data_IF_528053735768
#
_entry.id   IF_528053735768
#
_cell.length_a   1.000
_cell.length_b   1.000
_cell.length_c   1.000
_cell.angle_alpha   90.00
_cell.angle_beta   90.00
_cell.angle_gamma   90.00
#
_symmetry.space_group_name_H-M   'P 1'
#
loop_
_entity.id
_entity.type
_entity.pdbx_description
1 polymer ?
#
# COMPACT_ATOMS: atom_id res chain seq x y z
N UNK A 1 16.99 -22.40 0.98
CA UNK A 1 15.78 -21.90 2.21
C UNK A 1 15.20 -20.91 1.09
N UNK A 2 13.78 -21.47 1.01
CA UNK A 2 12.82 -20.46 -0.17
C UNK A 2 12.30 -19.21 0.73
N UNK A 3 12.46 -17.74 0.62
CA UNK A 3 11.66 -16.92 1.37
C UNK A 3 10.62 -16.61 1.18
N UNK A 4 9.77 -16.32 1.47
CA UNK A 4 8.17 -15.55 0.97
C UNK A 4 8.16 -14.35 0.47
N UNK A 5 8.92 -13.71 0.23
CA UNK A 5 9.07 -12.49 -0.16
C UNK A 5 8.69 -11.29 0.91
N UNK A 6 7.96 -10.35 0.23
CA UNK A 6 7.35 -9.34 0.85
C UNK A 6 5.81 -9.75 1.35
N UNK A 7 5.35 -9.70 2.51
CA UNK A 7 4.20 -10.10 2.92
C UNK A 7 3.23 -8.54 3.23
N UNK A 8 4.16 -7.75 3.99
CA UNK A 8 3.07 -6.52 4.37
C UNK A 8 3.82 -5.66 4.70
N UNK A 9 3.79 -3.91 3.91
CA UNK A 9 4.40 -2.99 4.20
C UNK A 9 4.30 -1.69 4.19
N UNK A 10 3.93 -0.83 5.92
CA UNK A 10 3.04 -0.07 6.38
C UNK A 10 3.94 1.80 5.56
N UNK A 11 2.73 2.51 5.26
CA UNK A 11 3.81 3.65 4.78
C UNK A 11 2.80 4.74 5.38
N UNK A 12 3.58 5.53 6.24
CA UNK A 12 2.96 6.77 7.03
C UNK A 12 3.26 8.14 5.65
N UNK A 13 1.95 8.45 5.07
CA UNK A 13 2.22 9.11 3.85
C UNK A 13 1.12 10.11 4.26
N UNK A 14 1.78 11.68 3.88
CA UNK A 14 0.54 12.50 4.53
C UNK A 14 -0.82 12.70 3.22
N UNK A 15 -0.71 12.36 1.96
CA UNK A 15 -2.16 11.92 1.39
C UNK A 15 -2.39 10.19 0.56
N UNK A 16 -2.86 9.43 1.50
CA UNK A 16 -3.33 8.56 0.88
C UNK A 16 -3.32 8.06 -0.29
N UNK A 17 -4.50 8.91 -1.13
CA UNK A 17 -5.00 8.37 -2.19
C UNK A 17 -3.85 9.16 -3.59
N UNK A 18 -3.09 9.85 -3.21
CA UNK A 18 -1.90 10.55 -4.18
C UNK A 18 -1.16 9.27 -4.00
N UNK A 19 -0.65 9.19 -3.04
CA UNK A 19 0.78 7.78 -2.76
C UNK A 19 -0.23 6.84 -3.49
N UNK A 20 -1.54 6.35 -3.46
CA UNK A 20 -1.85 4.98 -4.04
C UNK A 20 -1.77 5.46 -5.45
N UNK A 21 -2.11 6.70 -6.25
CA UNK A 21 -2.05 7.01 -7.19
C UNK A 21 -0.46 6.90 -8.17
N UNK A 22 0.38 6.76 -7.60
CA UNK A 22 1.72 7.01 -7.99
C UNK A 22 1.77 5.42 -7.79
N UNK A 23 1.97 4.71 -6.46
CA UNK A 23 1.94 3.37 -6.98
C UNK A 23 1.27 2.62 -7.56
N UNK A 24 0.32 2.72 -8.07
CA UNK A 24 -1.08 2.24 -9.05
C UNK A 24 0.29 2.28 -10.57
N UNK A 25 0.29 3.64 -10.58
CA UNK A 25 1.14 3.86 -11.89
C UNK A 25 2.68 3.13 -12.34
N UNK A 26 3.29 2.92 -10.97
CA UNK A 26 4.02 2.64 -10.98
C UNK A 26 4.38 0.81 -11.15
N UNK A 27 4.01 0.37 -10.11
CA UNK A 27 3.82 -1.30 -9.36
C UNK A 27 2.60 -1.80 -10.09
N UNK A 28 1.63 -1.02 -10.83
CA UNK A 28 0.58 -1.46 -11.32
C UNK A 28 -0.83 -2.21 -9.79
N UNK A 29 -0.35 -1.64 -8.99
CA UNK A 29 -0.90 -1.90 -7.56
C UNK A 29 -2.79 -2.01 -7.57
N UNK A 30 -3.23 -2.79 -6.97
CA UNK A 30 -5.03 -2.77 -7.31
C UNK A 30 -4.99 -2.52 -5.51
N UNK A 31 -6.45 -1.22 -5.42
CA UNK A 31 -6.84 -1.54 -4.39
C UNK A 31 -7.63 -2.68 -3.68
N UNK A 32 -7.36 -3.08 -2.74
CA UNK A 32 -7.91 -4.06 -2.05
C UNK A 32 -8.96 -3.53 -0.36
N UNK A 33 -8.22 -2.63 0.24
CA UNK A 33 -9.00 -2.22 1.17
C UNK A 33 -8.96 -0.58 1.54
N UNK A 34 -9.81 0.18 1.70
CA UNK A 34 -9.81 1.70 2.01
C UNK A 34 -10.95 1.58 3.31
N UNK A 35 -10.38 2.69 3.62
CA UNK A 35 -10.83 3.06 5.04
C UNK A 35 -10.46 4.57 5.01
N UNK A 36 -11.07 5.71 5.70
CA UNK A 36 -10.53 7.20 6.00
C UNK A 36 -9.27 7.27 6.34
N UNK A 37 -8.26 8.02 5.90
CA UNK A 37 -6.91 7.97 5.95
C UNK A 37 -6.06 6.72 5.82
N UNK A 38 -6.70 5.77 5.46
CA UNK A 38 -5.61 4.58 4.61
C UNK A 38 -6.46 3.72 3.94
N UNK A 39 -5.01 3.76 2.73
CA UNK A 39 -5.73 2.52 1.34
C UNK A 39 -4.40 1.57 1.58
N UNK A 40 -5.13 0.17 1.43
CA UNK A 40 -4.41 -0.85 0.82
C UNK A 40 -4.11 -1.30 -0.16
N UNK A 41 -2.85 -1.66 -1.15
CA UNK A 41 -2.66 -2.01 -2.28
C UNK A 41 -2.23 -3.06 -2.56
N UNK A 42 -2.70 -4.48 -3.27
CA UNK A 42 -1.66 -5.50 -3.76
C UNK A 42 -1.23 -5.41 -5.63
N UNK A 43 0.64 -5.66 -5.21
CA UNK A 43 0.84 -5.91 -6.67
C UNK A 43 0.20 -6.91 -7.42
N UNK A 44 0.48 -7.10 -8.37
CA UNK A 44 0.08 -7.70 -9.75
C UNK A 44 0.82 -9.27 -9.61
N UNK A 45 0.38 -10.46 -9.08
CA UNK A 45 1.34 -11.82 -9.15
C UNK A 45 2.21 -12.13 -7.74
N UNK A 46 1.86 -11.10 -7.17
CA UNK A 46 2.37 -11.29 -5.39
C UNK A 46 1.28 -11.28 -4.67
N UNK A 47 1.99 -11.54 -3.81
CA UNK A 47 1.01 -11.66 -2.27
C UNK A 47 1.36 -10.06 -0.77
N UNK A 48 2.28 -9.44 -1.47
CA UNK A 48 2.15 -8.31 -0.85
C UNK A 48 1.38 -7.47 -0.98
N UNK A 49 0.89 -6.70 0.60
CA UNK A 49 -0.32 -5.67 0.71
C UNK A 49 0.63 -4.45 0.83
N UNK A 50 0.37 -3.05 0.48
CA UNK A 50 1.15 -2.15 0.47
C UNK A 50 0.22 -1.57 1.43
N UNK A 51 0.21 -0.59 2.49
CA UNK A 51 -0.74 0.21 3.15
C UNK A 51 -0.52 1.41 3.31
N UNK A 52 -0.73 2.82 2.59
CA UNK A 52 -0.42 3.93 2.77
C UNK A 52 -1.97 4.54 3.75
N UNK A 53 -0.90 5.19 4.68
CA UNK A 53 -1.76 5.40 6.46
C UNK A 53 -1.64 7.43 6.46
N UNK A 54 -2.52 7.57 6.32
CA UNK A 54 -1.87 9.32 6.87
C UNK A 54 -1.39 9.11 8.46
N UNK A 55 -0.48 9.37 9.18
CA UNK A 55 -0.01 9.97 10.63
C UNK A 55 -0.83 10.41 11.08
N UNK A 56 -1.23 9.99 11.97
CA UNK A 56 -1.89 10.71 13.20
C UNK A 56 -1.33 11.73 13.58
N UNK A 57 -2.13 12.87 13.47
CA UNK A 57 -1.94 14.12 14.07
C UNK A 57 -1.25 13.94 16.05
N UNK A 58 -0.03 13.40 16.23
CA UNK A 58 0.32 13.54 17.50
C UNK A 58 0.83 14.60 18.79
#
# INVERSE_FOLDING_TARGET
>A
MKTYGLTHIGLAVRDPERAFRFYERVLGLREVYREPGSIQGQTPGSRDVIVFEQPSAG
#
